data_IF_482887936508
#
_entry.id   IF_482887936508
#
_cell.length_a   1.000
_cell.length_b   1.000
_cell.length_c   1.000
_cell.angle_alpha   90.00
_cell.angle_beta   90.00
_cell.angle_gamma   90.00
#
_symmetry.space_group_name_H-M   'P 1'
#
loop_
_entity.id
_entity.type
_entity.pdbx_description
1 polymer ?
#
# COMPACT_ATOMS: atom_id res chain seq x y z
N UNK A 1 -4.14 -4.55 21.60
CA UNK A 1 -4.55 -5.90 21.09
C UNK A 1 -5.84 -5.63 21.46
N UNK A 2 -6.79 -5.41 22.53
CA UNK A 2 -8.20 -5.41 23.07
C UNK A 2 -9.10 -4.31 21.90
N UNK A 3 -8.70 -3.31 21.34
CA UNK A 3 -9.41 -2.48 20.11
C UNK A 3 -9.78 -3.72 19.07
N UNK A 4 -8.57 -4.47 18.08
CA UNK A 4 -8.34 -5.22 17.46
C UNK A 4 -9.36 -6.29 17.43
N UNK A 5 -9.18 -7.06 18.43
CA UNK A 5 -9.86 -7.71 19.30
C UNK A 5 -11.72 -7.66 19.30
N UNK A 6 -11.78 -6.40 19.95
CA UNK A 6 -13.18 -5.98 19.28
C UNK A 6 -13.77 -5.85 18.49
N UNK A 7 -13.00 -5.22 17.20
CA UNK A 7 -13.19 -5.34 15.83
C UNK A 7 -13.62 -6.28 15.39
N UNK A 8 -12.96 -7.58 15.11
CA UNK A 8 -12.67 -8.57 14.68
C UNK A 8 -14.25 -9.23 15.14
N UNK A 9 -14.91 -9.02 16.51
CA UNK A 9 -16.02 -9.46 17.18
C UNK A 9 -17.11 -8.50 16.49
N UNK A 10 -17.01 -7.18 16.04
CA UNK A 10 -18.14 -6.50 15.78
C UNK A 10 -18.00 -6.33 14.54
N UNK A 11 -16.76 -7.41 13.35
CA UNK A 11 -17.35 -7.55 11.60
C UNK A 11 -16.64 -6.15 11.48
N UNK A 12 -16.19 -5.53 12.01
CA UNK A 12 -15.16 -3.99 11.79
C UNK A 12 -13.75 -3.87 11.04
N UNK A 13 -13.45 -3.62 9.52
CA UNK A 13 -12.57 -3.79 8.41
C UNK A 13 -11.39 -3.12 9.69
N UNK A 14 -10.27 -3.53 9.29
CA UNK A 14 -8.95 -2.80 9.92
C UNK A 14 -8.39 -2.04 8.32
N UNK A 15 -8.13 -0.95 8.23
CA UNK A 15 -7.97 -0.81 6.82
C UNK A 15 -6.30 -0.07 7.35
N UNK A 16 -5.36 -1.08 6.86
CA UNK A 16 -3.88 -0.84 6.98
C UNK A 16 -3.06 0.29 5.95
N UNK A 17 -2.37 1.50 6.41
CA UNK A 17 -1.03 1.85 5.48
C UNK A 17 0.16 1.29 5.85
N UNK A 18 0.40 0.18 5.00
CA UNK A 18 1.23 -0.79 5.43
C UNK A 18 2.65 -0.67 4.82
N UNK A 19 3.14 0.48 5.73
CA UNK A 19 4.49 1.16 5.29
C UNK A 19 4.78 1.09 7.37
N UNK A 20 6.60 0.69 7.47
CA UNK A 20 6.97 1.12 9.06
C UNK A 20 7.83 2.13 8.24
N UNK A 21 7.79 2.72 10.00
CA UNK A 21 8.12 4.43 9.73
C UNK A 21 9.74 4.65 10.63
N UNK A 22 10.39 3.11 10.21
CA UNK A 22 11.92 3.06 10.99
C UNK A 22 12.56 3.86 10.23
N UNK A 23 13.60 5.02 10.46
CA UNK A 23 14.49 5.00 10.24
C UNK A 23 15.65 4.94 9.38
N UNK A 24 16.04 3.57 9.46
CA UNK A 24 16.70 2.41 9.31
C UNK A 24 16.24 1.95 7.97
N UNK A 25 15.25 1.55 8.06
CA UNK A 25 14.37 1.30 6.73
C UNK A 25 14.37 1.85 5.72
N UNK A 26 15.26 1.81 4.28
CA UNK A 26 14.80 2.42 3.02
C UNK A 26 13.96 2.50 2.37
N UNK A 27 13.49 3.69 2.29
CA UNK A 27 11.62 4.06 1.68
C UNK A 27 11.12 3.03 1.01
N UNK A 28 11.90 2.40 -0.19
CA UNK A 28 11.18 1.31 -0.85
C UNK A 28 10.91 -0.01 -0.49
N UNK A 29 11.60 -0.20 0.78
CA UNK A 29 11.38 -1.51 1.44
C UNK A 29 10.15 -1.74 2.80
N UNK A 30 9.82 -0.32 3.21
CA UNK A 30 9.13 0.16 4.05
C UNK A 30 7.92 -1.00 3.77
N UNK A 31 6.99 -0.85 2.75
CA UNK A 31 6.02 -2.06 2.82
C UNK A 31 6.11 -3.49 2.94
N UNK A 32 7.40 -4.27 2.43
CA UNK A 32 7.54 -5.78 2.80
C UNK A 32 8.03 -6.07 4.08
N UNK A 33 8.75 -4.60 4.65
CA UNK A 33 9.69 -4.87 5.58
C UNK A 33 7.56 -4.87 6.75
N UNK A 34 7.24 -4.15 6.58
CA UNK A 34 5.53 -3.87 7.04
C UNK A 34 4.82 -5.22 7.60
N UNK A 35 4.47 -5.91 5.74
CA UNK A 35 4.51 -7.70 5.96
C UNK A 35 4.65 -7.91 6.76
N UNK A 36 6.18 -8.59 7.08
CA UNK A 36 6.91 -9.20 7.87
C UNK A 36 6.63 -8.67 9.01
N UNK A 37 7.09 -8.10 9.30
CA UNK A 37 7.15 -7.20 11.03
C UNK A 37 5.99 -7.04 11.69
N UNK A 38 4.90 -6.69 11.23
CA UNK A 38 3.89 -6.06 11.59
C UNK A 38 2.96 -6.97 11.06
N UNK A 39 2.17 -6.88 10.44
CA UNK A 39 1.09 -7.67 9.57
C UNK A 39 0.73 -9.31 9.66
N UNK A 40 2.05 -9.76 9.35
CA UNK A 40 1.93 -11.29 10.05
C UNK A 40 1.80 -12.02 11.10
N UNK A 41 2.28 -10.81 11.98
CA UNK A 41 2.41 -11.18 13.35
C UNK A 41 0.91 -10.83 13.95
N UNK A 42 0.44 -9.92 13.40
CA UNK A 42 -1.34 -9.27 14.02
C UNK A 42 -2.02 -10.29 13.32
N UNK A 43 -2.49 -11.18 12.38
CA UNK A 43 -3.24 -11.90 12.11
C UNK A 43 -2.88 -13.18 12.53
N UNK A 44 -1.39 -13.90 12.93
CA UNK A 44 -1.12 -15.15 13.87
C UNK A 44 -2.43 -14.81 14.74
N UNK A 45 -2.37 -13.40 15.86
CA UNK A 45 -2.80 -12.99 17.22
C UNK A 45 -4.41 -13.00 16.75
N UNK A 46 -4.66 -12.36 15.94
CA UNK A 46 -6.48 -11.79 15.84
C UNK A 46 -6.68 -12.54 14.36
N UNK A 47 -6.86 -13.95 14.14
CA UNK A 47 -7.01 -14.72 12.75
C UNK A 47 -8.07 -14.52 12.35
N UNK A 48 -9.23 -14.10 12.87
CA UNK A 48 -10.41 -13.21 12.81
C UNK A 48 -10.98 -12.36 11.99
N UNK A 49 -9.80 -10.75 12.20
CA UNK A 49 -9.63 -9.74 12.03
C UNK A 49 -9.66 -9.97 10.44
N UNK A 50 -10.69 -9.20 9.60
CA UNK A 50 -10.57 -8.61 8.12
C UNK A 50 -10.07 -7.38 8.10
N UNK A 51 -8.75 -7.74 7.08
CA UNK A 51 -7.84 -6.27 6.61
C UNK A 51 -7.99 -6.43 5.54
N UNK A 52 -7.72 -4.91 5.05
CA UNK A 52 -7.29 -4.58 3.87
C UNK A 52 -5.87 -3.60 4.47
N UNK A 53 -4.98 -4.47 2.91
CA UNK A 53 -3.64 -3.55 3.05
C UNK A 53 -4.23 -2.65 2.16
N UNK A 54 -3.98 -1.60 2.32
CA UNK A 54 -4.39 0.12 1.83
C UNK A 54 -3.13 0.07 0.30
N UNK A 55 -4.07 0.56 -0.82
CA UNK A 55 -2.81 1.04 -2.11
C UNK A 55 -1.50 0.17 -1.89
N UNK A 56 -1.83 -1.05 -2.10
CA UNK A 56 -0.31 -1.82 -2.60
C UNK A 56 0.51 -1.71 -3.70
N UNK A 57 1.78 -1.30 -3.45
CA UNK A 57 2.72 -1.09 -4.25
C UNK A 57 3.99 -2.06 -4.66
N UNK A 58 4.23 -2.97 -3.63
CA UNK A 58 4.74 -4.43 -4.55
C UNK A 58 4.26 -5.52 -5.03
N UNK A 59 5.43 -6.00 -5.30
CA UNK A 59 5.09 -7.18 -5.73
C UNK A 59 5.06 -8.43 -4.87
N UNK A 60 5.96 -8.12 -3.47
CA UNK A 60 5.71 -8.81 -2.30
C UNK A 60 4.05 -8.77 -1.77
N UNK A 61 3.42 -7.35 -1.87
CA UNK A 61 2.27 -7.36 -1.03
C UNK A 61 1.04 -8.03 -1.70
N UNK A 62 1.55 -7.58 -3.69
CA UNK A 62 0.34 -8.61 -4.04
C UNK A 62 0.71 -10.15 -3.58
N UNK A 63 1.89 -10.51 -3.55
CA UNK A 63 1.91 -11.93 -3.72
C UNK A 63 1.43 -12.27 -2.20
N UNK A 64 1.41 -11.46 -1.21
CA UNK A 64 1.03 -11.71 0.69
C UNK A 64 -0.36 -11.59 0.23
N UNK A 65 -0.66 -10.59 -0.46
CA UNK A 65 -2.35 -10.86 -0.88
C UNK A 65 -3.29 -12.00 -1.38
N UNK A 66 -2.62 -12.47 -2.35
CA UNK A 66 -3.27 -13.67 -3.29
C UNK A 66 -2.77 -15.06 -2.22
N UNK A 67 -2.05 -15.17 -1.66
CA UNK A 67 -1.17 -16.53 -0.75
C UNK A 67 -2.65 -16.52 0.74
N UNK A 68 -3.14 -15.12 1.46
CA UNK A 68 -3.16 -14.74 2.10
C UNK A 68 -4.80 -15.14 2.77
N UNK A 69 -5.29 -15.64 3.56
CA UNK A 69 -6.51 -16.40 3.79
C UNK A 69 -7.68 -15.43 3.49
N UNK A 70 -8.59 -15.55 3.24
CA UNK A 70 -9.81 -14.89 2.83
C UNK A 70 -10.57 -13.59 3.44
N UNK A 71 -10.19 -13.42 4.69
CA UNK A 71 -10.11 -12.00 5.56
C UNK A 71 -8.91 -10.95 5.16
N UNK A 72 -8.14 -11.28 4.30
CA UNK A 72 -7.14 -10.04 3.87
C UNK A 72 -7.08 -10.02 2.15
N UNK A 73 -7.46 -8.33 2.16
CA UNK A 73 -7.86 -7.98 0.67
C UNK A 73 -6.78 -6.89 0.83
N UNK A 74 -6.69 -6.39 -0.66
CA UNK A 74 -6.27 -4.90 -1.31
C UNK A 74 -6.79 -3.83 -1.67
N UNK A 75 -6.49 -2.63 -1.40
CA UNK A 75 -6.78 -1.54 -3.09
C UNK A 75 -5.78 -1.63 -3.23
N UNK A 76 -6.13 -1.48 -4.80
CA UNK A 76 -5.45 -0.81 -6.22
C UNK A 76 -5.32 0.66 -6.67
N UNK A 77 -4.43 1.87 -6.46
CA UNK A 77 -4.67 2.66 -7.22
C UNK A 77 -4.22 2.66 -8.59
N UNK A 78 -5.27 3.73 -9.15
CA UNK A 78 -4.65 3.69 -10.91
C UNK A 78 -3.21 4.40 -11.08
N UNK A 79 -2.55 4.92 -10.13
CA UNK A 79 -1.41 5.79 -10.16
C UNK A 79 -0.21 4.64 -9.85
N UNK A 80 -0.77 3.61 -9.31
CA UNK A 80 0.26 2.59 -8.96
C UNK A 80 -0.30 1.47 -10.11
N UNK A 81 -0.22 1.45 -10.70
CA UNK A 81 -0.68 0.79 -12.05
C UNK A 81 -0.24 1.32 -13.25
N UNK A 82 -0.55 2.76 -13.54
CA UNK A 82 0.45 3.24 -14.49
C UNK A 82 1.10 3.33 -14.09
N UNK A 83 2.06 4.36 -13.49
CA UNK A 83 3.07 4.55 -13.13
C UNK A 83 4.29 3.49 -12.12
N UNK A 84 5.37 3.55 -12.88
CA UNK A 84 6.87 3.17 -11.57
C UNK A 84 7.76 4.47 -11.34
N UNK A 85 8.57 4.12 -10.22
CA UNK A 85 9.40 5.49 -9.51
C UNK A 85 10.25 6.08 -11.03
N UNK A 86 10.53 5.62 -12.22
CA UNK A 86 10.96 6.41 -13.31
C UNK A 86 9.99 7.67 -13.35
N UNK A 87 8.71 7.21 -13.61
CA UNK A 87 8.01 8.76 -13.72
C UNK A 87 7.98 10.07 -12.67
N UNK A 88 8.82 9.52 -11.37
CA UNK A 88 9.07 10.58 -10.44
C UNK A 88 9.98 11.82 -10.82
N UNK A 89 10.99 10.83 -11.55
CA UNK A 89 12.08 11.66 -12.14
C UNK A 89 12.45 11.67 -13.64
N UNK A 90 11.36 11.63 -14.49
CA UNK A 90 11.62 11.50 -15.69
C UNK A 90 11.66 13.09 -16.40
N UNK A 91 12.47 13.60 -16.74
CA UNK A 91 13.12 14.64 -17.42
C UNK A 91 12.99 15.55 -16.41
N UNK A 92 13.61 15.54 -14.90
CA UNK A 92 13.43 16.17 -13.54
C UNK A 92 12.33 15.36 -12.85
N UNK A 93 12.92 16.12 -11.48
CA UNK A 93 11.80 15.61 -9.82
C UNK A 93 10.31 16.21 -10.82
N UNK A 94 9.37 14.87 -10.36
CA UNK A 94 7.96 15.51 -10.69
C UNK A 94 6.96 15.10 -9.23
N UNK A 95 6.86 16.06 -8.90
CA UNK A 95 6.41 16.18 -7.57
C UNK A 95 4.77 15.77 -7.26
N UNK A 96 4.28 16.12 -8.83
CA UNK A 96 3.10 15.76 -8.47
C UNK A 96 2.55 14.04 -8.95
N UNK A 97 3.61 13.54 -9.04
CA UNK A 97 3.81 11.85 -8.97
C UNK A 97 4.09 11.50 -7.58
N UNK A 98 4.22 12.19 -6.58
CA UNK A 98 5.02 11.71 -5.60
C UNK A 98 3.99 11.64 -4.46
N UNK A 99 3.53 10.45 -3.79
CA UNK A 99 2.53 9.70 -2.71
C UNK A 99 3.19 8.31 -2.08
N UNK A 100 2.66 8.35 -0.98
CA UNK A 100 3.37 6.88 -0.38
C UNK A 100 1.99 6.14 -0.33
N UNK A 101 2.53 4.79 0.26
CA UNK A 101 3.29 4.83 -0.28
C UNK A 101 4.20 4.85 -1.95
N UNK A 102 5.55 5.03 -1.96
CA UNK A 102 6.14 5.49 -3.18
C UNK A 102 6.21 4.57 -4.26
N UNK A 103 6.12 5.20 -5.41
CA UNK A 103 5.81 4.69 -6.94
C UNK A 103 7.09 3.95 -6.81
N UNK A 104 7.07 2.30 -6.93
CA UNK A 104 8.42 1.25 -6.76
C UNK A 104 8.85 1.18 -8.37
N UNK A 105 9.76 0.18 -8.49
CA UNK A 105 10.36 -0.48 -9.36
C UNK A 105 9.44 -1.23 -10.66
N UNK A 106 9.79 -1.52 -12.13
CA UNK A 106 8.56 -1.52 -13.10
C UNK A 106 7.71 -2.85 -12.62
N UNK A 107 9.09 -4.27 -12.43
CA UNK A 107 8.55 -5.09 -11.49
C UNK A 107 7.21 -5.25 -10.80
N UNK A 108 7.04 -4.11 -10.42
CA UNK A 108 6.21 -3.94 -8.96
C UNK A 108 4.72 -3.45 -9.75
N UNK A 109 5.20 -2.42 -10.29
CA UNK A 109 4.09 -2.34 -10.96
C UNK A 109 3.37 -2.89 -11.96
N UNK A 110 4.00 -4.30 -12.76
CA UNK A 110 3.30 -4.81 -13.74
C UNK A 110 2.57 -6.09 -12.33
N UNK A 111 3.36 -6.36 -11.40
CA UNK A 111 2.79 -7.53 -10.42
C UNK A 111 1.49 -6.78 -9.69
N UNK A 112 1.15 -5.57 -9.32
CA UNK A 112 -0.24 -4.37 -8.97
C UNK A 112 -0.39 -4.76 -10.20
N UNK A 113 -0.21 -4.44 -11.37
CA UNK A 113 -1.48 -4.11 -12.57
C UNK A 113 -2.53 -5.68 -12.48
N UNK A 114 -0.90 -7.16 -12.71
CA UNK A 114 -1.53 -8.13 -12.82
C UNK A 114 -2.72 -8.60 -11.87
N UNK A 115 -2.57 -7.76 -10.50
CA UNK A 115 -3.44 -8.58 -9.32
C UNK A 115 -4.34 -7.36 -9.61
N UNK A 116 -4.59 -6.75 -10.25
CA UNK A 116 -5.73 -5.83 -10.28
C UNK A 116 -6.65 -6.10 -11.81
N UNK A 117 -6.12 -6.97 -12.45
CA UNK A 117 -6.79 -7.55 -13.36
C UNK A 117 -7.31 -8.47 -13.74
N UNK A 118 -6.45 -9.59 -12.16
CA UNK A 118 -6.25 -11.11 -12.24
C UNK A 118 -8.25 -11.72 -12.17
N UNK A 119 -9.17 -10.84 -11.97
CA UNK A 119 -10.41 -11.49 -11.54
C UNK A 119 -10.49 -11.64 -10.42
N UNK A 120 -9.51 -11.51 -9.35
CA UNK A 120 -9.86 -12.40 -8.32
C UNK A 120 -10.52 -10.98 -6.93
N UNK A 121 -11.44 -11.63 -6.06
CA UNK A 121 -12.14 -10.43 -5.19
C UNK A 121 -11.04 -10.10 -4.33
N UNK A 122 -10.31 -10.39 -3.97
CA UNK A 122 -9.05 -9.89 -3.14
C UNK A 122 -8.56 -8.31 -3.60
N UNK A 123 -8.66 -8.19 -4.48
CA UNK A 123 -8.24 -6.89 -5.49
C UNK A 123 -9.15 -6.29 -6.27
N UNK A 124 -9.69 -4.45 -5.48
CA UNK A 124 -10.65 -3.67 -5.78
C UNK A 124 -10.39 -2.83 -5.72
N UNK A 125 -10.72 -1.49 -6.04
CA UNK A 125 -10.27 0.09 -6.18
C UNK A 125 -10.51 0.58 -5.53
N UNK A 126 -9.08 0.86 -4.67
CA UNK A 126 -9.35 2.26 -3.59
C UNK A 126 -8.15 3.43 -4.42
N UNK A 127 -8.68 4.79 -4.51
CA UNK A 127 -7.98 5.51 -5.60
C UNK A 127 -6.93 6.31 -4.83
N UNK A 128 -7.24 6.65 -3.40
CA UNK A 128 -6.30 6.79 -2.75
C UNK A 128 -5.82 8.55 -3.38
N UNK A 129 -7.18 9.13 -3.91
CA UNK A 129 -7.05 10.14 -4.42
C UNK A 129 -7.08 11.73 -3.25
N UNK A 130 -5.86 11.97 -2.88
CA UNK A 130 -5.15 12.97 -2.10
C UNK A 130 -4.69 14.47 -2.80
N UNK A 131 -5.59 15.25 -2.66
CA UNK A 131 -5.37 16.61 -3.39
C UNK A 131 -4.41 17.65 -2.44
N UNK A 132 -3.59 17.95 -3.14
CA UNK A 132 -2.39 19.04 -2.29
C UNK A 132 -2.85 20.23 -3.36
N UNK A 133 -2.80 21.45 -2.94
CA UNK A 133 -2.66 23.04 -3.44
C UNK A 133 -1.29 22.78 -4.70
N UNK A 134 -0.84 23.19 -5.75
CA UNK A 134 0.18 23.09 -6.36
C UNK A 134 1.42 23.46 -5.49
N UNK A 135 1.22 24.99 -4.82
CA UNK A 135 2.45 25.47 -3.96
C UNK A 135 2.92 24.04 -3.35
N UNK A 136 1.70 23.51 -2.32
CA UNK A 136 2.30 22.98 -1.69
C UNK A 136 3.25 21.67 -1.63
N UNK A 137 3.16 20.99 -3.35
CA UNK A 137 3.49 20.09 -3.80
C UNK A 137 4.79 20.66 -4.52
N UNK A 138 4.89 21.62 -4.74
CA UNK A 138 6.18 22.56 -5.55
C UNK A 138 7.08 23.57 -4.15
N UNK A 139 7.43 22.72 -3.39
CA UNK A 139 8.41 23.84 -2.61
C UNK A 139 9.41 22.80 -1.85
N UNK A 140 10.34 23.50 -1.17
CA UNK A 140 11.77 22.71 -0.57
C UNK A 140 11.33 21.26 -0.29
N UNK A 141 10.15 21.16 1.18
CA UNK A 141 9.54 20.15 1.35
C UNK A 141 8.03 19.72 1.09
N UNK A 142 7.98 18.92 -0.07
CA UNK A 142 7.13 19.30 -0.73
C UNK A 142 5.99 18.58 0.41
N UNK A 143 4.53 18.78 0.16
CA UNK A 143 3.71 17.13 0.89
C UNK A 143 3.27 16.37 0.45
N UNK A 144 3.10 15.38 1.45
CA UNK A 144 2.83 14.10 1.29
C UNK A 144 1.83 13.32 1.43
N UNK A 145 0.90 12.80 0.57
CA UNK A 145 -0.26 11.77 1.66
C UNK A 145 0.31 10.85 2.37
#
# INVERSE_FOLDING_TARGET
MAALKAMAEAGVLLLVHGEVTDPEVDMFDREAVFIQRKLLPLLDQVPDLKVVMEHITTKDAAEFVSSAPANVAATITPQHMLLNRNALFAKGLRPHNYCLPILKREKHREAVMAAATSGSPKFFLGTDSAPHAKHAKCCPAGNQD
#
